data_IF_502476173708
#
_entry.id   IF_502476173708
#
_cell.length_a   1.000
_cell.length_b   1.000
_cell.length_c   1.000
_cell.angle_alpha   90.00
_cell.angle_beta   90.00
_cell.angle_gamma   90.00
#
_symmetry.space_group_name_H-M   'P 1'
#
loop_
_entity.id
_entity.type
_entity.pdbx_description
1 polymer ?
#
# COMPACT_ATOMS: atom_id res chain seq x y z
N UNK A 1 8.19 -10.57 8.21
CA UNK A 1 7.89 -9.79 6.90
C UNK A 1 7.23 -9.89 6.11
N UNK A 2 6.96 -11.35 5.75
CA UNK A 2 6.69 -11.84 4.56
C UNK A 2 4.70 -11.74 4.56
N UNK A 3 3.70 -11.80 5.94
CA UNK A 3 3.08 -11.86 6.36
C UNK A 3 2.42 -10.55 5.89
N UNK A 4 3.24 -9.71 6.37
CA UNK A 4 2.70 -8.25 5.89
C UNK A 4 2.16 -7.56 4.26
N UNK A 5 3.14 -8.28 3.30
CA UNK A 5 2.55 -8.13 2.13
C UNK A 5 1.80 -9.36 1.88
N UNK A 6 1.19 -10.15 2.22
CA UNK A 6 0.03 -11.44 1.66
C UNK A 6 -1.53 -10.72 1.48
N UNK A 7 -1.34 -9.53 2.09
CA UNK A 7 -2.72 -8.99 1.99
C UNK A 7 -2.83 -8.33 0.14
N UNK A 8 -1.47 -8.34 -0.18
CA UNK A 8 -1.32 -7.39 -1.11
C UNK A 8 -1.68 -8.80 -2.40
N UNK A 9 -1.75 -9.54 -2.24
CA UNK A 9 -1.73 -11.16 -3.08
C UNK A 9 -3.38 -11.34 -3.45
N UNK A 10 -4.36 -10.14 -2.62
CA UNK A 10 -6.09 -10.41 -2.67
C UNK A 10 -6.53 -9.33 -3.18
N UNK A 11 -5.76 -7.87 -2.56
CA UNK A 11 -6.11 -6.85 -2.50
C UNK A 11 -5.47 -5.73 -3.56
N UNK A 12 -5.52 -4.79 -3.96
CA UNK A 12 -5.03 -3.95 -4.29
C UNK A 12 -4.31 -2.49 -3.28
N UNK A 13 -3.86 -2.87 -2.76
CA UNK A 13 -3.21 -1.79 -1.34
C UNK A 13 -2.05 -1.81 -1.16
N UNK A 14 -1.14 -2.27 -2.12
CA UNK A 14 0.40 -2.05 -2.09
C UNK A 14 0.89 -1.01 -1.74
N UNK A 15 0.39 0.63 -1.81
CA UNK A 15 1.15 1.39 -1.38
C UNK A 15 1.01 1.70 0.47
N UNK A 16 0.23 1.06 1.09
CA UNK A 16 0.25 1.16 2.23
C UNK A 16 0.68 -0.06 2.39
N UNK A 17 0.57 -1.13 2.44
CA UNK A 17 1.35 -2.43 2.88
C UNK A 17 3.10 -1.91 2.45
N UNK A 18 3.30 -1.30 1.10
CA UNK A 18 4.93 -0.93 1.67
C UNK A 18 5.06 -0.08 2.34
N UNK A 19 4.41 0.97 2.89
CA UNK A 19 4.55 1.95 3.46
C UNK A 19 4.68 1.29 4.75
N UNK A 20 3.63 0.89 5.32
CA UNK A 20 3.58 -0.53 6.92
C UNK A 20 5.03 -1.70 6.91
N UNK A 21 5.12 -1.84 6.28
CA UNK A 21 6.52 -2.88 5.67
C UNK A 21 7.99 -1.93 5.74
N UNK A 22 8.20 -0.67 5.56
CA UNK A 22 8.69 0.05 5.51
C UNK A 22 8.73 0.66 7.30
N UNK A 23 7.88 0.56 7.66
CA UNK A 23 7.53 1.30 9.04
C UNK A 23 8.29 -0.31 9.95
N UNK A 24 7.92 -1.36 9.68
CA UNK A 24 8.21 -2.44 10.06
C UNK A 24 9.64 -2.92 10.14
N UNK A 25 10.28 -2.38 9.12
CA UNK A 25 11.74 -2.56 9.02
C UNK A 25 12.01 -1.92 10.02
N UNK A 26 11.88 -0.29 10.10
CA UNK A 26 12.52 0.88 10.63
C UNK A 26 12.26 1.04 12.21
N UNK A 27 11.34 0.45 12.40
CA UNK A 27 10.54 0.98 14.25
C UNK A 27 10.60 -0.18 14.48
N UNK A 28 11.12 -0.60 15.69
CA UNK A 28 11.18 -1.70 16.70
C UNK A 28 9.86 -1.95 17.24
N UNK A 29 9.57 -0.51 17.92
CA UNK A 29 8.08 -0.60 18.77
C UNK A 29 7.13 -0.81 17.73
N UNK A 30 6.55 -0.28 16.15
CA UNK A 30 6.08 -0.95 15.85
C UNK A 30 5.58 -2.26 15.26
N UNK A 31 7.25 -2.78 14.74
CA UNK A 31 6.90 -3.76 14.12
C UNK A 31 6.73 -5.34 15.40
N UNK A 32 6.64 -4.92 16.81
CA UNK A 32 6.51 -5.69 18.16
C UNK A 32 4.66 -5.58 18.07
N UNK A 33 4.58 -3.84 18.18
CA UNK A 33 2.91 -4.13 17.58
C UNK A 33 1.85 -4.62 16.62
N UNK A 34 2.59 -5.25 15.68
CA UNK A 34 2.33 -5.73 14.01
C UNK A 34 1.82 -7.24 14.60
N UNK A 35 3.39 -7.67 14.87
CA UNK A 35 3.70 -8.83 15.26
C UNK A 35 2.17 -9.33 16.18
N UNK A 36 2.64 -8.71 17.42
CA UNK A 36 1.35 -9.11 18.26
C UNK A 36 0.00 -9.15 17.92
N UNK A 37 -0.50 -8.41 16.52
CA UNK A 37 -1.86 -8.45 15.74
C UNK A 37 -1.63 -9.05 14.96
N UNK A 38 -0.74 -10.03 14.55
CA UNK A 38 -0.76 -11.04 14.12
C UNK A 38 -1.06 -12.43 14.49
N UNK A 39 -0.74 -12.35 15.39
CA UNK A 39 -0.26 -13.39 16.27
C UNK A 39 -1.74 -14.01 16.57
N UNK A 40 -2.71 -12.84 16.76
CA UNK A 40 -4.24 -12.72 17.33
C UNK A 40 -5.00 -13.32 16.26
N UNK A 41 -4.43 -12.76 15.02
CA UNK A 41 -5.17 -13.17 14.15
C UNK A 41 -6.01 -12.35 13.22
N UNK A 42 -5.84 -10.36 13.89
CA UNK A 42 -5.97 -9.47 13.48
C UNK A 42 -5.88 -8.81 12.59
N UNK A 43 -4.50 -9.19 11.97
CA UNK A 43 -3.68 -8.29 11.00
C UNK A 43 -4.76 -7.65 9.80
N UNK A 44 -5.17 -8.34 9.07
CA UNK A 44 -6.02 -8.16 8.00
C UNK A 44 -7.37 -7.10 8.82
N UNK A 45 -7.64 -7.39 9.72
CA UNK A 45 -8.99 -6.39 9.94
C UNK A 45 -8.64 -4.57 10.35
N UNK A 46 -7.04 -5.25 11.04
CA UNK A 46 -6.27 -3.68 11.05
C UNK A 46 -5.83 -3.28 10.14
N UNK A 47 -5.23 -3.84 8.97
CA UNK A 47 -4.55 -3.27 7.89
C UNK A 47 -6.23 -2.76 6.94
N UNK A 48 -7.06 -2.81 6.96
CA UNK A 48 -8.37 -2.35 6.59
C UNK A 48 -8.72 -0.98 7.43
N UNK A 49 -8.76 -1.30 8.92
CA UNK A 49 -9.58 -0.25 9.75
C UNK A 49 -8.71 0.86 9.44
N UNK A 50 -6.97 1.10 9.45
CA UNK A 50 -6.39 1.48 8.92
C UNK A 50 -6.30 2.47 7.96
N UNK A 51 -6.59 1.68 7.05
CA UNK A 51 -7.10 2.73 5.01
C UNK A 51 -8.52 3.09 5.72
N UNK A 52 -9.47 2.91 6.23
CA UNK A 52 -10.37 3.32 6.82
C UNK A 52 -10.58 4.85 7.18
N UNK A 53 -9.74 4.83 8.78
CA UNK A 53 -9.53 5.54 9.32
C UNK A 53 -8.74 6.61 8.91
N UNK A 54 -7.63 6.35 7.75
CA UNK A 54 -7.05 7.25 6.92
C UNK A 54 -7.91 8.37 6.22
N UNK A 55 -8.47 7.22 5.31
CA UNK A 55 -9.75 7.81 4.61
C UNK A 55 -10.74 8.99 4.98
N UNK A 56 -11.17 8.34 6.01
CA UNK A 56 -12.18 9.56 7.00
C UNK A 56 -11.48 10.78 6.98
N UNK A 57 -9.79 10.73 7.80
CA UNK A 57 -9.66 11.77 8.02
C UNK A 57 -9.29 12.87 6.34
N UNK A 58 -8.97 12.31 5.45
CA UNK A 58 -8.47 12.95 4.41
C UNK A 58 -9.85 14.03 4.39
N UNK A 59 -11.14 12.90 4.46
CA UNK A 59 -12.33 13.88 4.00
C UNK A 59 -12.80 15.05 4.63
N UNK A 60 -12.22 15.36 6.11
CA UNK A 60 -11.89 16.31 6.90
C UNK A 60 -10.64 17.53 6.80
N UNK A 61 -9.66 17.47 6.12
CA UNK A 61 -8.77 17.73 6.43
C UNK A 61 -7.96 18.19 4.86
N UNK A 62 -7.95 17.09 4.12
CA UNK A 62 -7.45 16.99 2.39
C UNK A 62 -8.50 16.07 1.32
N UNK A 63 -9.75 16.86 1.21
CA UNK A 63 -10.91 16.05 0.58
C UNK A 63 -9.84 16.08 -1.47
N UNK A 64 -9.04 16.85 -1.83
CA UNK A 64 -8.59 16.79 -3.07
C UNK A 64 -7.50 15.69 -2.87
N UNK A 65 -6.55 15.49 -2.11
CA UNK A 65 -5.87 14.20 -2.19
C UNK A 65 -6.90 13.18 -1.76
N UNK A 66 -7.90 12.85 -0.99
CA UNK A 66 -8.95 11.74 -0.65
C UNK A 66 -9.50 11.43 -2.25
N UNK A 67 -9.80 12.71 -3.02
CA UNK A 67 -10.54 12.35 -4.77
C UNK A 67 -9.49 11.95 -5.63
N UNK A 68 -7.71 12.38 -5.74
CA UNK A 68 -7.25 11.73 -6.19
C UNK A 68 -6.74 10.13 -5.78
N UNK A 69 -6.86 9.91 -4.58
CA UNK A 69 -6.60 8.36 -4.05
C UNK A 69 -8.01 7.45 -4.76
N UNK A 70 -9.31 8.09 -5.00
CA UNK A 70 -10.41 7.63 -5.73
C UNK A 70 -10.32 7.48 -7.09
N UNK A 71 -9.73 8.65 -7.72
CA UNK A 71 -9.93 8.81 -9.53
C UNK A 71 -8.27 7.73 -9.76
N UNK A 72 -7.42 7.31 -8.98
CA UNK A 72 -6.78 6.41 -9.19
C UNK A 72 -7.15 5.06 -8.41
N UNK A 73 -7.71 4.93 -8.15
CA UNK A 73 -8.16 4.07 -7.71
C UNK A 73 -9.30 3.16 -8.70
N UNK A 74 -9.79 3.91 -8.86
CA UNK A 74 -10.98 3.72 -10.46
C UNK A 74 -10.13 3.38 -11.74
N UNK A 75 -9.01 3.67 -11.90
CA UNK A 75 -8.26 3.69 -12.80
C UNK A 75 -7.58 2.28 -13.45
N UNK A 76 -7.85 1.40 -12.31
CA UNK A 76 -7.64 -0.21 -11.95
C UNK A 76 -8.79 -0.85 -12.38
N UNK A 77 -10.01 -0.36 -12.85
CA UNK A 77 -10.65 -0.63 -13.80
C UNK A 77 -12.42 -0.39 -13.28
N UNK A 78 -13.23 -1.77 -13.73
CA UNK A 78 -14.72 -1.27 -12.97
C UNK A 78 -14.73 -2.23 -11.61
N UNK A 79 -14.22 -2.80 -11.20
CA UNK A 79 -14.44 -3.69 -10.05
C UNK A 79 -13.78 -2.75 -9.18
N UNK A 80 -13.10 -1.72 -9.06
CA UNK A 80 -12.71 -0.91 -8.07
C UNK A 80 -13.55 0.70 -7.57
N UNK A 81 -14.32 0.78 -9.25
CA UNK A 81 -14.81 1.94 -9.39
C UNK A 81 -15.61 1.99 -8.13
N UNK A 82 -15.81 3.52 -8.00
CA UNK A 82 -16.83 4.27 -6.86
C UNK A 82 -17.30 5.52 -7.86
N UNK A 83 -18.24 5.99 -7.53
CA UNK A 83 -18.98 7.32 -7.62
C UNK A 83 -18.02 8.57 -6.89
N UNK A 84 -18.06 8.28 -5.35
CA UNK A 84 -17.56 9.82 -5.06
C UNK A 84 -16.93 9.23 -3.62
N UNK A 85 -16.15 9.87 -3.24
CA UNK A 85 -14.95 10.26 -2.09
C UNK A 85 -15.81 9.34 -0.84
N UNK A 86 -17.27 9.40 -0.07
CA UNK A 86 -18.35 8.96 0.02
C UNK A 86 -18.45 8.05 0.49
N UNK A 87 -18.47 6.96 -1.20
CA UNK A 87 -18.73 5.69 -1.55
C UNK A 87 -17.76 4.52 -1.23
N UNK A 88 -16.58 5.67 -1.59
CA UNK A 88 -15.21 5.05 -1.18
C UNK A 88 -14.64 4.47 0.26
N UNK A 89 -15.19 5.35 1.00
CA UNK A 89 -15.12 5.33 2.50
C UNK A 89 -15.78 4.23 3.14
N UNK A 90 -17.39 3.98 2.64
CA UNK A 90 -18.05 3.23 3.11
C UNK A 90 -18.02 2.06 2.20
N UNK A 91 -17.60 1.75 1.22
CA UNK A 91 -17.00 0.57 0.77
C UNK A 91 -15.64 -0.14 1.28
N UNK A 92 -14.78 0.74 2.09
CA UNK A 92 -13.99 0.43 2.68
C UNK A 92 -14.08 -0.05 3.99
N UNK A 93 -15.19 0.76 4.70
CA UNK A 93 -15.76 0.53 6.41
C UNK A 93 -16.56 -0.99 6.16
N UNK A 94 -17.21 -0.88 4.95
CA UNK A 94 -17.69 -2.26 4.85
C UNK A 94 -16.96 -3.91 4.57
N UNK A 95 -16.19 -3.58 3.83
CA UNK A 95 -15.23 -4.37 3.86
C UNK A 95 -14.51 -4.79 5.10
N UNK A 96 -14.09 -3.83 5.82
CA UNK A 96 -13.64 -3.95 6.97
C UNK A 96 -14.29 -4.89 8.14
N UNK A 97 -15.73 -4.40 7.85
CA UNK A 97 -16.70 -5.41 8.85
C UNK A 97 -17.07 -7.06 8.28
N UNK A 98 -16.97 -7.10 7.06
CA UNK A 98 -16.74 -8.62 6.18
C UNK A 98 -14.85 -9.24 6.60
N UNK A 99 -14.37 -8.39 6.44
CA UNK A 99 -12.96 -9.25 7.43
C UNK A 99 -13.01 -9.43 8.52
N UNK A 100 -13.50 -8.38 9.45
CA UNK A 100 -13.85 -8.60 10.53
C UNK A 100 -14.71 -10.11 11.38
N UNK A 101 -15.95 -10.20 10.02
CA UNK A 101 -16.26 -11.16 10.93
C UNK A 101 -15.21 -12.79 10.18
N UNK A 102 -14.23 -12.98 10.13
CA UNK A 102 -13.50 -13.49 9.65
C UNK A 102 -14.05 -14.45 8.11
N UNK A 103 -14.81 -13.37 7.74
CA UNK A 103 -15.53 -14.43 6.17
C UNK A 103 -13.90 -14.68 5.32
N UNK A 104 -13.96 -15.71 5.09
CA UNK A 104 -13.08 -16.27 3.84
C UNK A 104 -12.92 -15.41 2.54
N UNK A 105 -11.25 -14.74 2.72
CA UNK A 105 -11.13 -14.21 1.57
C UNK A 105 -11.42 -14.13 0.65
N UNK A 106 -11.41 -15.38 -0.25
CA UNK A 106 -12.10 -15.84 -1.65
C UNK A 106 -13.35 -15.83 -1.66
N UNK A 107 -14.42 -15.77 -0.50
CA UNK A 107 -15.73 -15.06 -0.80
C UNK A 107 -15.92 -13.28 -0.72
N UNK A 108 -15.01 -12.52 -0.81
CA UNK A 108 -15.27 -11.47 -0.33
C UNK A 108 -14.79 -10.39 -1.83
N UNK A 109 -15.67 -9.61 -1.87
CA UNK A 109 -15.86 -9.03 -3.27
C UNK A 109 -14.45 -8.47 -3.46
N UNK A 110 -13.63 -8.30 -4.94
CA UNK A 110 -12.57 -7.26 -5.07
C UNK A 110 -12.57 -5.92 -4.59
N UNK A 111 -11.08 -5.88 -3.76
CA UNK A 111 -11.00 -4.76 -2.74
C UNK A 111 -9.53 -4.14 -2.95
N UNK A 112 -9.57 -2.67 -3.20
CA UNK A 112 -8.21 -2.19 -3.59
C UNK A 112 -8.47 -0.80 -3.21
N UNK A 113 -7.67 0.01 -2.96
CA UNK A 113 -6.96 1.03 -2.84
C UNK A 113 -5.74 1.22 -3.04
N UNK A 114 -5.88 2.01 -4.58
CA UNK A 114 -4.54 2.79 -5.23
C UNK A 114 -4.01 3.97 -4.30
N UNK A 115 -2.70 4.14 -3.94
CA UNK A 115 -2.42 4.95 -3.41
C UNK A 115 -1.28 6.02 -4.51
N UNK A 116 -2.07 7.75 -4.74
CA UNK A 116 -0.79 7.68 -5.54
C UNK A 116 0.64 7.92 -4.90
N UNK A 117 1.61 8.85 -5.54
CA UNK A 117 2.90 8.81 -4.99
C UNK A 117 2.66 9.99 -3.65
N UNK A 118 1.78 11.22 -3.36
CA UNK A 118 1.50 12.05 -2.48
C UNK A 118 0.67 11.56 -1.63
N UNK A 119 -0.02 10.14 -1.60
CA UNK A 119 -0.77 9.71 -0.95
C UNK A 119 0.48 8.65 -0.04
N UNK A 120 1.24 8.09 -0.80
CA UNK A 120 2.32 6.89 0.06
C UNK A 120 3.08 8.01 1.06
N UNK A 121 3.45 9.37 0.44
CA UNK A 121 4.32 10.24 1.35
C UNK A 121 3.49 10.91 2.27
N UNK A 122 2.20 11.20 2.05
CA UNK A 122 1.22 11.74 3.02
C UNK A 122 0.75 10.81 4.52
N UNK A 123 0.58 10.12 4.04
CA UNK A 123 0.19 8.74 5.34
C UNK A 123 1.28 8.21 5.69
N UNK A 124 2.64 8.51 5.36
CA UNK A 124 3.88 8.11 6.17
C UNK A 124 4.09 9.23 7.03
N UNK A 125 4.11 10.55 6.56
CA UNK A 125 4.11 11.98 7.41
C UNK A 125 3.10 11.63 8.57
N UNK A 126 1.81 11.56 8.17
CA UNK A 126 0.71 11.83 9.02
C UNK A 126 0.96 10.48 10.33
N UNK A 127 0.92 9.57 9.83
CA UNK A 127 0.62 8.47 11.00
C UNK A 127 2.06 8.32 11.88
N UNK A 128 3.16 8.76 10.79
CA UNK A 128 4.87 8.05 11.50
C UNK A 128 5.43 9.20 11.57
N UNK A 129 5.23 10.23 11.04
CA UNK A 129 5.90 11.73 11.88
C UNK A 129 7.15 11.54 10.68
N UNK A 130 7.23 10.24 9.26
CA UNK A 130 8.14 10.40 8.38
C UNK A 130 8.44 11.15 7.30
N UNK A 131 9.26 12.05 7.97
CA UNK A 131 9.76 13.20 6.20
C UNK A 131 10.18 12.16 5.39
N UNK A 132 9.08 12.39 3.97
CA UNK A 132 9.75 11.28 2.77
C UNK A 132 9.90 12.32 1.38
N UNK A 133 11.02 11.81 1.06
CA UNK A 133 11.47 12.48 -0.25
C UNK A 133 11.29 11.67 -1.53
N UNK A 134 11.16 11.94 -2.41
CA UNK A 134 11.19 11.52 -3.89
C UNK A 134 12.91 11.69 -3.98
N UNK A 135 13.86 10.29 -4.01
CA UNK A 135 15.07 10.08 -4.35
C UNK A 135 15.41 9.57 -5.56
N UNK A 136 16.81 9.30 -6.10
CA UNK A 136 17.71 8.23 -6.59
C UNK A 136 18.22 7.10 -5.99
N UNK A 137 18.13 6.81 -5.17
CA UNK A 137 18.48 6.00 -4.12
C UNK A 137 17.56 4.33 -5.03
N UNK A 138 18.56 3.36 -4.76
CA UNK A 138 17.42 2.34 -5.38
C UNK A 138 17.22 1.40 -4.22
N UNK A 139 17.64 1.69 -2.59
CA UNK A 139 17.70 1.22 -1.88
C UNK A 139 17.35 1.54 -0.35
N UNK A 140 16.26 1.01 0.54
CA UNK A 140 15.50 1.45 1.75
C UNK A 140 14.57 2.20 1.48
N UNK A 141 13.46 2.25 0.47
CA UNK A 141 12.84 2.86 -0.17
C UNK A 141 11.46 2.47 -0.44
N UNK A 142 10.44 3.05 -0.83
CA UNK A 142 9.14 2.18 -1.37
C UNK A 142 9.05 3.21 -2.96
N UNK A 143 9.07 2.05 -3.37
CA UNK A 143 9.44 2.11 -5.18
C UNK A 143 7.58 2.00 -5.43
N UNK A 144 7.76 2.72 -6.73
CA UNK A 144 6.40 2.87 -7.88
C UNK A 144 6.63 2.15 -8.88
N UNK A 145 6.20 0.85 -9.43
CA UNK A 145 6.56 0.38 -10.61
C UNK A 145 5.59 0.59 -11.62
N UNK A 146 5.84 0.88 -12.89
CA UNK A 146 5.41 1.17 -14.11
C UNK A 146 4.96 -0.30 -14.72
N UNK A 147 3.87 0.09 -15.50
CA UNK A 147 3.38 -1.37 -15.94
C UNK A 147 3.40 -1.10 -17.50
N UNK A 148 3.26 -2.13 -17.89
CA UNK A 148 2.86 -1.79 -19.69
C UNK A 148 1.56 -0.82 -19.71
N UNK A 149 1.72 0.24 -20.81
CA UNK A 149 0.93 1.19 -21.45
C UNK A 149 0.66 2.38 -20.65
N UNK A 150 -0.53 3.07 -21.10
CA UNK A 150 -0.72 4.18 -20.17
C UNK A 150 -1.50 4.42 -19.52
N UNK A 151 -1.11 5.56 -18.36
CA UNK A 151 -2.13 5.58 -16.84
C UNK A 151 -1.68 6.69 -15.96
N UNK A 152 -2.44 6.88 -15.47
CA UNK A 152 -2.42 7.94 -14.65
C UNK A 152 -0.49 7.53 -13.90
N UNK A 153 -0.10 9.09 -13.03
CA UNK A 153 1.58 8.94 -12.37
C UNK A 153 2.46 8.01 -13.37
N UNK A 154 2.41 8.53 -14.95
CA UNK A 154 3.46 7.62 -15.63
C UNK A 154 3.39 6.33 -15.79
N UNK A 155 1.97 6.07 -15.65
CA UNK A 155 1.54 4.37 -15.79
C UNK A 155 2.25 3.38 -14.55
N UNK A 156 2.04 4.26 -13.32
CA UNK A 156 2.01 3.36 -12.08
C UNK A 156 0.97 2.11 -12.36
N UNK A 157 1.38 1.35 -11.69
CA UNK A 157 0.65 0.04 -11.16
C UNK A 157 0.87 -0.23 -10.16
N UNK A 158 2.08 -0.44 -9.26
CA UNK A 158 2.28 -1.14 -8.14
C UNK A 158 3.22 -0.41 -7.50
N UNK A 159 2.96 -0.94 -6.08
CA UNK A 159 4.28 -0.06 -5.16
C UNK A 159 4.72 -1.51 -4.35
N UNK A 160 5.84 -1.96 -4.12
CA UNK A 160 6.56 -2.05 -3.27
C UNK A 160 7.92 -1.42 -2.52
N UNK A 161 8.21 -1.96 -1.53
CA UNK A 161 8.99 -1.96 -0.41
C UNK A 161 10.75 -2.44 -0.85
N UNK A 162 11.93 -2.12 -0.69
CA UNK A 162 12.96 -2.20 -0.94
C UNK A 162 13.95 -1.82 0.10
N UNK A 163 14.59 -2.89 0.94
CA UNK A 163 15.08 -2.56 2.15
C UNK A 163 16.33 -2.16 2.46
N UNK A 164 17.17 -2.04 3.31
CA UNK A 164 18.75 -1.60 3.10
C UNK A 164 19.31 -2.17 2.59
N UNK A 165 18.87 -3.56 2.61
CA UNK A 165 19.96 -4.49 1.63
C UNK A 165 19.56 -5.13 0.36
N UNK A 166 18.53 -4.25 -0.37
CA UNK A 166 18.10 -4.19 -1.80
C UNK A 166 17.03 -5.40 -1.70
N UNK A 167 16.98 -5.96 -0.85
CA UNK A 167 15.58 -7.05 -1.36
C UNK A 167 14.28 -6.39 -1.04
N UNK A 168 13.72 -7.18 -2.43
CA UNK A 168 12.35 -6.38 -2.44
C UNK A 168 11.04 -7.06 -2.10
N UNK A 169 10.07 -6.41 -1.37
CA UNK A 169 9.04 -7.39 -1.02
C UNK A 169 7.81 -7.23 -1.22
N UNK A 170 7.23 -8.02 -1.36
CA UNK A 170 5.65 -7.76 -2.20
C UNK A 170 5.04 -9.15 -2.60
N UNK A 171 3.36 -8.80 -2.06
CA UNK A 171 2.61 -10.12 -2.89
C UNK A 171 2.84 -11.42 -1.71
N UNK A 172 3.47 -11.34 -0.64
CA UNK A 172 3.96 -12.25 0.44
C UNK A 172 4.95 -12.88 0.12
N UNK A 173 5.82 -12.63 -0.95
CA UNK A 173 7.25 -12.91 -1.54
C UNK A 173 8.35 -11.67 -0.96
N UNK A 174 9.63 -12.58 -1.31
CA UNK A 174 10.93 -12.00 -0.56
C UNK A 174 11.62 -12.46 -2.06
N UNK A 175 12.06 -10.93 -2.65
CA UNK A 175 13.25 -11.57 -3.85
C UNK A 175 14.62 -10.86 -3.40
N UNK A 176 15.77 -11.67 -3.74
CA UNK A 176 17.11 -11.54 -3.24
C UNK A 176 17.69 -9.77 -3.79
N UNK A 177 17.02 -9.18 -4.93
CA UNK A 177 17.03 -7.88 -5.28
C UNK A 177 15.70 -7.65 -6.04
N UNK A 178 15.92 -6.52 -6.95
CA UNK A 178 15.14 -6.28 -7.81
C UNK A 178 14.89 -6.30 -8.84
N UNK A 179 16.13 -7.14 -9.81
CA UNK A 179 16.53 -7.56 -10.96
C UNK A 179 15.94 -9.42 -11.15
N UNK A 180 15.85 -9.74 -9.63
CA UNK A 180 15.12 -11.24 -9.13
C UNK A 180 13.69 -11.16 -9.50
N UNK A 181 13.48 -9.72 -8.85
CA UNK A 181 11.95 -9.18 -9.35
C UNK A 181 11.79 -9.15 -10.46
N UNK A 182 12.18 -8.23 -11.37
CA UNK A 182 11.78 -8.33 -12.99
C UNK A 182 11.94 -9.36 -13.50
N UNK A 183 13.32 -10.21 -13.48
CA UNK A 183 13.20 -11.22 -14.19
C UNK A 183 11.49 -12.53 -14.10
N UNK A 184 10.81 -11.98 -13.44
CA UNK A 184 9.75 -13.05 -13.07
C UNK A 184 8.90 -12.34 -13.04
N UNK A 185 8.37 -10.57 -12.88
CA UNK A 185 7.54 -9.88 -13.39
C UNK A 185 7.83 -9.08 -14.53
N UNK A 186 7.94 -9.33 -15.67
CA UNK A 186 8.52 -8.60 -17.29
C UNK A 186 7.77 -7.46 -16.97
N UNK A 187 6.07 -7.79 -16.80
CA UNK A 187 5.40 -6.29 -16.67
C UNK A 187 5.56 -5.21 -16.38
N UNK A 188 6.55 -5.29 -14.65
CA UNK A 188 6.77 -4.35 -13.60
C UNK A 188 8.03 -3.90 -13.48
N UNK A 189 8.60 -3.43 -14.75
CA UNK A 189 10.33 -3.65 -15.20
C UNK A 189 10.75 -2.26 -14.55
N UNK A 190 10.01 -1.12 -14.43
CA UNK A 190 10.38 -0.11 -14.50
C UNK A 190 10.06 0.94 -13.37
N UNK A 191 11.42 0.93 -12.48
CA UNK A 191 10.62 2.23 -11.19
C UNK A 191 10.71 3.22 -11.58
N UNK A 192 9.36 4.45 -11.16
CA UNK A 192 9.36 5.64 -11.56
C UNK A 192 9.29 6.55 -10.46
N UNK A 193 9.09 6.10 -9.13
CA UNK A 193 8.61 6.63 -8.08
C UNK A 193 9.65 5.80 -7.12
N UNK A 194 10.42 6.94 -6.26
CA UNK A 194 11.42 6.62 -5.15
C UNK A 194 11.19 7.27 -4.10
N UNK A 195 10.55 6.68 -2.86
CA UNK A 195 10.25 7.60 -1.69
C UNK A 195 11.51 6.97 -0.71
N UNK A 196 12.42 7.34 -0.29
CA UNK A 196 12.87 6.88 1.34
C UNK A 196 12.45 7.84 2.11
N UNK A 197 12.47 6.39 3.03
CA UNK A 197 12.18 7.35 4.75
C UNK A 197 13.38 8.34 5.24
N UNK A 198 13.51 9.64 5.48
CA UNK A 198 14.13 9.99 6.37
C UNK A 198 14.44 9.46 8.04
N UNK A 199 15.29 9.17 7.85
CA UNK A 199 15.68 8.10 9.30
C UNK A 199 16.25 9.10 10.33
N UNK A 200 15.60 9.34 11.53
CA UNK A 200 15.68 10.56 12.40
C UNK A 200 17.25 9.62 12.93
#
# INVERSE_FOLDING_TARGET
>A
MNYITQVNQKWGVCGFVSALLALYDHDEAFRNKLDAIHERGHYNTRVIADMSTYLVLLKSENEDLLTEIREFTNSFGNVYRTNNNQTLIERTQNYARLVGKQAPLEKLPAFGIAMPPQGVQEYLSRNYEINSNLVQEDRNIICGLKGVGKGLYNGLKHWVYINKKGQVFTWGQQYNNFQDFADQHRNLVQMIFRIQLATA
#
